data_IF_837195541181
#
_entry.id   IF_837195541181
#
_cell.length_a   1.000
_cell.length_b   1.000
_cell.length_c   1.000
_cell.angle_alpha   90.00
_cell.angle_beta   90.00
_cell.angle_gamma   90.00
#
_symmetry.space_group_name_H-M   'P 1'
#
loop_
_entity.id
_entity.type
_entity.pdbx_description
1 polymer ?
#
# COMPACT_ATOMS: atom_id res chain seq x y z
N UNK A 1 15.11 -29.34 1.02
CA UNK A 1 15.99 -28.76 1.36
C UNK A 1 15.83 -28.75 2.71
N UNK A 2 16.60 -29.20 3.52
CA UNK A 2 17.07 -29.55 4.70
C UNK A 2 17.43 -27.72 5.15
N UNK A 3 16.62 -27.11 6.32
CA UNK A 3 17.04 -25.80 6.36
C UNK A 3 17.44 -25.98 7.65
N UNK A 4 17.87 -26.65 8.63
CA UNK A 4 18.64 -26.84 9.66
C UNK A 4 18.07 -28.09 10.53
N UNK A 5 18.86 -28.78 10.99
CA UNK A 5 18.86 -30.02 11.94
C UNK A 5 18.86 -29.08 13.53
N UNK A 6 18.33 -29.36 14.66
CA UNK A 6 18.05 -28.85 15.60
C UNK A 6 17.32 -29.62 16.78
N UNK A 7 18.33 -29.60 17.90
CA UNK A 7 17.89 -30.11 19.09
C UNK A 7 16.64 -29.76 19.68
N UNK A 8 16.14 -30.22 20.30
CA UNK A 8 14.74 -30.19 20.94
C UNK A 8 15.71 -29.93 22.75
N UNK A 9 15.21 -28.66 23.09
CA UNK A 9 15.42 -28.66 24.99
C UNK A 9 14.47 -29.57 25.85
N UNK A 10 14.99 -29.53 27.09
CA UNK A 10 14.28 -30.41 27.91
C UNK A 10 13.35 -30.34 27.99
N UNK A 11 12.44 -29.54 27.30
CA UNK A 11 10.99 -29.26 27.45
C UNK A 11 10.14 -29.52 26.07
N UNK A 12 11.04 -30.09 25.18
CA UNK A 12 10.71 -30.60 23.85
C UNK A 12 10.54 -29.51 22.67
N UNK A 13 10.96 -28.50 22.91
CA UNK A 13 10.97 -26.89 22.09
C UNK A 13 12.34 -26.81 21.33
N UNK A 14 12.10 -25.88 20.02
CA UNK A 14 13.36 -25.50 19.56
C UNK A 14 12.89 -24.40 18.73
N UNK A 15 14.01 -23.43 19.14
CA UNK A 15 13.65 -22.42 17.55
C UNK A 15 14.54 -22.33 16.45
N UNK A 16 14.36 -21.55 15.39
CA UNK A 16 15.29 -21.24 14.43
C UNK A 16 14.89 -20.06 14.17
N UNK A 17 15.97 -18.94 13.77
CA UNK A 17 15.47 -17.66 13.35
C UNK A 17 16.21 -18.16 11.74
N UNK A 18 15.00 -17.59 11.07
CA UNK A 18 14.75 -17.29 9.57
C UNK A 18 15.01 -15.94 9.01
N UNK A 19 15.84 -15.73 8.26
CA UNK A 19 15.96 -14.13 7.00
C UNK A 19 15.44 -14.78 5.95
N UNK A 20 14.69 -13.98 5.24
CA UNK A 20 13.99 -13.76 4.11
C UNK A 20 14.73 -12.86 3.40
N UNK A 21 15.37 -12.98 2.17
CA UNK A 21 16.03 -11.98 1.21
C UNK A 21 14.79 -11.88 0.34
N UNK A 22 14.29 -12.44 -0.02
CA UNK A 22 13.16 -12.52 -1.10
C UNK A 22 12.00 -12.59 -0.68
N UNK A 23 10.63 -11.56 -1.16
CA UNK A 23 9.80 -11.46 -1.27
C UNK A 23 8.99 -12.70 -1.79
N UNK A 24 8.13 -13.53 -1.14
CA UNK A 24 6.94 -14.59 -1.71
C UNK A 24 6.71 -15.37 -1.03
N UNK A 25 6.16 -16.68 -0.85
CA UNK A 25 5.23 -17.89 -0.08
C UNK A 25 6.33 -19.06 0.19
N UNK A 26 6.64 -18.79 1.41
CA UNK A 26 7.16 -19.94 1.92
C UNK A 26 6.44 -20.70 2.68
N UNK A 27 6.85 -21.91 2.65
CA UNK A 27 6.28 -23.12 3.23
C UNK A 27 7.03 -24.10 4.17
N UNK A 28 6.56 -24.35 5.42
CA UNK A 28 7.61 -24.49 6.85
C UNK A 28 6.66 -26.05 7.15
N UNK A 29 7.40 -26.68 7.01
CA UNK A 29 7.44 -27.92 8.46
C UNK A 29 8.61 -28.73 9.02
N UNK A 30 8.13 -28.84 10.21
CA UNK A 30 9.17 -29.69 11.11
C UNK A 30 8.67 -31.81 10.41
N UNK A 31 10.14 -32.19 10.86
CA UNK A 31 10.15 -33.55 10.70
C UNK A 31 10.98 -34.11 11.24
N UNK A 32 10.80 -34.75 12.28
CA UNK A 32 12.08 -35.69 13.20
C UNK A 32 11.33 -37.17 12.68
N UNK A 33 12.96 -37.69 12.10
CA UNK A 33 12.62 -38.82 11.80
C UNK A 33 12.58 -40.73 12.39
N UNK A 34 12.52 -40.02 13.81
CA UNK A 34 11.84 -41.18 14.96
C UNK A 34 13.49 -41.67 15.44
N UNK A 35 13.29 -42.60 16.13
CA UNK A 35 14.61 -43.25 16.61
C UNK A 35 14.39 -44.44 16.93
N UNK A 36 15.20 -45.63 17.47
CA UNK A 36 14.84 -46.74 17.77
C UNK A 36 13.35 -47.38 18.26
N UNK A 37 12.76 -46.67 19.37
CA UNK A 37 11.42 -46.86 20.20
C UNK A 37 10.33 -46.08 19.52
N UNK A 38 10.63 -44.79 18.61
CA UNK A 38 9.47 -44.45 18.14
C UNK A 38 9.59 -43.88 16.61
N UNK A 39 8.64 -43.94 16.39
CA UNK A 39 8.14 -43.89 14.66
C UNK A 39 8.41 -42.96 14.78
N UNK A 40 9.39 -42.11 13.23
CA UNK A 40 9.04 -40.49 13.20
C UNK A 40 7.49 -39.96 13.37
N UNK A 41 7.73 -38.89 12.43
CA UNK A 41 6.70 -38.00 13.10
C UNK A 41 6.82 -36.35 12.07
N UNK A 42 5.91 -36.23 11.54
CA UNK A 42 5.72 -34.56 10.62
C UNK A 42 5.30 -33.44 11.21
N UNK A 43 5.47 -32.51 11.06
CA UNK A 43 4.37 -31.72 11.79
C UNK A 43 3.53 -30.77 10.67
N UNK A 44 2.25 -30.50 10.66
CA UNK A 44 1.20 -29.88 9.49
C UNK A 44 2.24 -28.66 8.78
N UNK A 45 1.88 -28.30 7.41
CA UNK A 45 2.87 -27.50 6.49
C UNK A 45 2.08 -25.79 6.77
N UNK A 46 3.21 -24.87 7.51
CA UNK A 46 2.75 -23.58 7.85
C UNK A 46 2.85 -22.41 6.51
N UNK A 47 2.29 -22.20 6.61
CA UNK A 47 2.69 -20.80 5.33
C UNK A 47 2.49 -19.63 5.55
N UNK A 48 3.93 -19.22 5.12
CA UNK A 48 4.34 -17.74 5.21
C UNK A 48 4.33 -16.80 4.42
N UNK A 49 3.78 -15.61 4.27
CA UNK A 49 3.73 -14.57 3.36
C UNK A 49 5.16 -13.29 3.55
N UNK A 50 6.26 -13.23 2.64
CA UNK A 50 7.22 -12.58 2.57
C UNK A 50 6.74 -11.22 1.87
N UNK A 51 6.33 -9.82 2.46
CA UNK A 51 6.03 -8.96 1.63
C UNK A 51 7.30 -7.75 1.41
N UNK A 52 7.49 -6.97 0.94
CA UNK A 52 8.55 -5.52 0.46
C UNK A 52 7.62 -4.79 1.06
N UNK A 53 8.66 -4.09 2.08
CA UNK A 53 8.21 -2.91 2.90
C UNK A 53 8.04 -1.69 1.53
N UNK A 54 8.75 -2.20 0.44
CA UNK A 54 8.60 -0.82 -0.69
C UNK A 54 6.97 -0.92 -1.17
N UNK A 55 6.46 -2.06 -1.38
CA UNK A 55 4.82 -2.20 -1.85
C UNK A 55 4.28 -0.89 -0.63
N UNK A 56 4.19 -1.22 0.80
CA UNK A 56 4.04 -0.14 1.57
C UNK A 56 3.76 0.91 0.98
N UNK A 57 5.49 1.73 1.31
CA UNK A 57 6.06 2.98 0.94
C UNK A 57 5.37 3.30 -0.61
N UNK A 58 5.19 2.65 -1.66
CA UNK A 58 4.49 2.94 -2.39
C UNK A 58 2.87 3.54 -2.85
N UNK A 59 2.22 2.91 -1.71
CA UNK A 59 0.97 2.95 -1.60
C UNK A 59 0.64 3.98 -0.80
N UNK A 60 1.78 4.69 0.34
CA UNK A 60 1.72 5.86 1.63
C UNK A 60 1.83 6.57 0.21
N UNK A 61 2.64 6.64 -0.21
CA UNK A 61 3.21 7.80 -1.58
C UNK A 61 2.35 8.02 -2.75
N UNK A 62 1.63 7.18 -2.86
CA UNK A 62 0.41 7.11 -4.20
C UNK A 62 -0.66 7.74 -3.26
N UNK A 63 -0.67 7.66 -2.05
CA UNK A 63 -2.31 8.60 -1.55
C UNK A 63 -1.84 9.60 -0.80
N UNK A 64 -0.23 9.77 -0.75
CA UNK A 64 -0.13 11.58 -0.20
C UNK A 64 -0.01 12.15 -1.33
N UNK A 65 0.27 11.43 -2.21
CA UNK A 65 0.31 12.21 -3.77
C UNK A 65 -1.00 12.69 -4.43
N UNK A 66 -2.55 11.75 -3.92
CA UNK A 66 -3.49 12.37 -4.74
C UNK A 66 -4.51 13.36 -3.63
N UNK A 67 -3.99 13.11 -2.00
CA UNK A 67 -4.43 14.64 -1.19
C UNK A 67 -4.02 15.49 -1.45
N UNK A 68 -2.34 15.28 -2.44
CA UNK A 68 -1.90 16.75 -2.31
C UNK A 68 -2.91 17.47 -3.80
N UNK A 69 -2.88 16.35 -4.79
CA UNK A 69 -3.52 16.88 -5.81
C UNK A 69 -5.27 17.27 -5.92
N UNK A 70 -5.59 16.20 -4.95
CA UNK A 70 -6.93 17.32 -4.48
C UNK A 70 -6.97 18.67 -3.79
N UNK A 71 -6.11 19.29 -2.66
CA UNK A 71 -6.11 19.91 -2.21
C UNK A 71 -5.50 21.39 -3.05
N UNK A 72 -4.47 21.08 -4.31
CA UNK A 72 -4.48 21.43 -4.98
C UNK A 72 -5.53 22.01 -6.15
N UNK A 73 -6.27 21.68 -6.24
CA UNK A 73 -7.42 21.18 -7.46
C UNK A 73 -8.78 22.03 -6.46
N UNK A 74 -8.70 22.08 -5.11
CA UNK A 74 -9.80 22.64 -4.78
C UNK A 74 -9.59 24.30 -4.59
N UNK A 75 -8.05 24.52 -4.24
CA UNK A 75 -7.88 25.72 -4.18
C UNK A 75 -7.79 26.21 -5.26
N UNK A 76 -7.53 25.84 -6.31
CA UNK A 76 -7.52 26.54 -7.81
C UNK A 76 -9.05 26.76 -7.99
N UNK A 77 -9.82 25.79 -7.70
CA UNK A 77 -11.40 25.66 -7.69
C UNK A 77 -11.70 27.11 -6.97
N UNK A 78 -10.89 27.20 -5.81
CA UNK A 78 -12.08 28.57 -4.42
C UNK A 78 -11.15 29.86 -5.67
N UNK A 79 -9.84 29.71 -6.00
CA UNK A 79 -9.26 30.85 -6.55
C UNK A 79 -10.22 31.54 -8.04
N UNK A 80 -10.65 30.61 -8.56
CA UNK A 80 -11.11 30.79 -9.86
C UNK A 80 -12.35 31.12 -9.39
N UNK A 81 -13.25 30.54 -8.67
CA UNK A 81 -14.74 31.13 -7.98
C UNK A 81 -14.65 32.87 -7.43
N UNK A 82 -13.52 33.03 -6.44
CA UNK A 82 -12.75 34.43 -6.57
C UNK A 82 -12.83 35.31 -7.42
N UNK A 83 -12.19 35.20 -8.22
CA UNK A 83 -11.75 35.90 -9.67
C UNK A 83 -12.94 35.86 -10.71
N UNK A 84 -13.58 35.02 -10.70
CA UNK A 84 -15.27 34.90 -11.19
C UNK A 84 -16.26 36.49 -11.05
N UNK A 85 -16.28 36.12 -9.40
CA UNK A 85 -16.81 37.27 -8.46
C UNK A 85 -16.40 38.20 -9.00
N UNK A 86 -15.22 38.70 -8.42
CA UNK A 86 -14.53 40.16 -8.80
C UNK A 86 -14.91 40.61 -10.32
N UNK A 87 -14.91 40.08 -11.28
CA UNK A 87 -15.05 40.61 -12.87
C UNK A 87 -16.38 41.15 -12.67
N UNK A 88 -16.61 42.65 -12.86
CA UNK A 88 -18.11 43.20 -12.82
C UNK A 88 -19.00 42.90 -14.68
N UNK A 89 -19.71 42.21 -14.80
CA UNK A 89 -20.47 41.99 -16.04
C UNK A 89 -20.36 42.71 -16.55
N UNK A 90 -19.46 42.76 -17.83
CA UNK A 90 -18.72 44.20 -18.54
C UNK A 90 -20.63 44.29 -19.30
N UNK A 91 -21.19 45.86 -19.56
CA UNK A 91 -22.54 46.11 -20.07
C UNK A 91 -22.36 45.85 -21.39
N UNK A 92 -23.48 44.73 -21.32
CA UNK A 92 -23.31 44.68 -22.71
C UNK A 92 -24.20 45.39 -23.90
N UNK A 93 -22.78 46.38 -24.72
CA UNK A 93 -23.10 47.72 -25.35
C UNK A 93 -23.93 47.22 -26.43
N UNK A 94 -25.50 47.56 -26.44
CA UNK A 94 -26.64 46.80 -26.98
C UNK A 94 -26.81 48.48 -28.55
N UNK A 95 -25.61 47.72 -29.37
CA UNK A 95 -25.45 48.22 -30.88
C UNK A 95 -27.04 48.59 -31.71
N UNK A 96 -28.08 47.57 -31.01
CA UNK A 96 -29.22 48.18 -31.60
C UNK A 96 -30.10 48.89 -31.50
N UNK A 97 -30.29 49.80 -30.27
CA UNK A 97 -31.16 50.54 -29.86
C UNK A 97 -30.42 51.97 -30.35
N UNK A 98 -29.13 51.94 -30.75
CA UNK A 98 -28.38 53.61 -31.34
C UNK A 98 -28.84 53.53 -32.77
N UNK A 99 -29.03 52.75 -33.34
CA UNK A 99 -29.52 53.00 -34.96
C UNK A 99 -30.63 53.83 -35.12
N UNK A 100 -32.00 54.03 -34.54
CA UNK A 100 -33.32 54.39 -34.80
C UNK A 100 -33.39 55.98 -34.19
N UNK A 101 -32.14 56.62 -33.82
CA UNK A 101 -32.56 57.66 -33.20
C UNK A 101 -31.87 58.89 -34.11
N UNK A 102 -31.37 58.72 -35.51
CA UNK A 102 -30.92 59.73 -36.75
C UNK A 102 -32.06 59.88 -37.52
#
# INVERSE_FOLDING_TARGET
NILAEVKTDSKGFFSYPIKFNLTGVYFFRANWSGDENYIGAGSPVISVFVVSPFWLFVLITMFALICITVVIIVLKCVLKSMYTRSIPKLPEIDLEKNFYFI
#
